data_IF_573490358643
#
_entry.id   IF_573490358643
#
_cell.length_a   1.000
_cell.length_b   1.000
_cell.length_c   1.000
_cell.angle_alpha   90.00
_cell.angle_beta   90.00
_cell.angle_gamma   90.00
#
_symmetry.space_group_name_H-M   'P 1'
#
loop_
_entity.id
_entity.type
_entity.pdbx_description
1 polymer ?
#
# COMPACT_ATOMS: atom_id res chain seq x y z
N UNK A 1 -33.32 8.76 20.95
CA UNK A 1 -33.64 10.33 21.77
C UNK A 1 -32.24 11.09 21.45
N UNK A 2 -32.11 11.92 21.17
CA UNK A 2 -31.12 12.87 20.39
C UNK A 2 -30.36 13.32 21.36
N UNK A 3 -31.08 13.36 22.11
CA UNK A 3 -29.68 14.66 23.20
C UNK A 3 -28.57 13.93 23.46
N UNK A 4 -28.42 12.63 23.27
CA UNK A 4 -27.03 11.99 23.52
C UNK A 4 -26.19 12.75 22.73
N UNK A 5 -25.90 13.44 21.67
CA UNK A 5 -25.12 13.44 20.56
C UNK A 5 -25.38 15.52 20.99
N UNK A 6 -26.02 15.67 21.68
CA UNK A 6 -25.92 16.97 22.40
C UNK A 6 -24.71 17.47 23.07
N UNK A 7 -23.88 17.62 22.62
CA UNK A 7 -22.27 17.56 23.29
C UNK A 7 -21.73 18.93 23.94
N UNK A 8 -22.44 20.48 23.02
CA UNK A 8 -22.11 21.43 23.38
C UNK A 8 -24.11 22.24 23.75
N UNK A 9 -23.79 22.99 24.24
CA UNK A 9 -24.66 24.06 24.55
C UNK A 9 -24.46 25.18 24.74
N UNK A 10 -25.70 26.32 24.20
CA UNK A 10 -25.48 27.57 24.59
C UNK A 10 -25.30 28.14 25.95
N UNK A 11 -23.94 28.95 26.69
CA UNK A 11 -23.77 29.83 27.71
C UNK A 11 -25.13 30.45 28.25
N UNK A 12 -25.82 31.33 27.59
CA UNK A 12 -26.96 31.83 27.88
C UNK A 12 -27.80 32.58 26.29
N UNK A 13 -28.77 31.51 25.87
CA UNK A 13 -29.65 31.88 24.78
C UNK A 13 -30.34 33.40 24.88
N UNK A 14 -30.47 33.70 26.04
CA UNK A 14 -31.70 35.16 26.65
C UNK A 14 -30.34 36.21 26.36
N UNK A 15 -29.19 36.19 26.63
CA UNK A 15 -28.14 37.64 26.70
C UNK A 15 -27.82 37.66 25.97
N UNK A 16 -27.59 36.81 24.50
CA UNK A 16 -26.65 37.37 22.88
C UNK A 16 -25.04 36.84 23.42
N UNK A 17 -24.94 35.77 24.27
CA UNK A 17 -23.42 34.89 24.15
C UNK A 17 -24.16 34.31 23.57
N UNK A 18 -23.10 34.05 22.67
CA UNK A 18 -22.84 32.75 21.37
C UNK A 18 -21.98 31.59 21.87
N UNK A 19 -21.56 32.11 23.20
CA UNK A 19 -20.27 30.43 23.66
C UNK A 19 -20.65 29.34 23.62
N UNK A 20 -20.26 28.65 23.72
CA UNK A 20 -20.57 27.34 24.21
C UNK A 20 -20.19 26.78 24.98
N UNK A 21 -20.70 25.83 26.09
CA UNK A 21 -20.41 25.22 27.17
C UNK A 21 -20.77 23.71 26.98
N UNK A 22 -19.89 22.53 27.32
CA UNK A 22 -20.02 21.19 27.82
C UNK A 22 -21.44 20.94 28.04
N UNK A 23 -22.11 20.29 27.58
CA UNK A 23 -23.94 19.81 27.82
C UNK A 23 -23.61 19.30 29.47
N UNK A 24 -22.38 18.69 29.85
CA UNK A 24 -22.54 17.95 31.36
C UNK A 24 -21.19 17.46 31.66
N UNK A 25 -20.94 17.43 32.83
CA UNK A 25 -19.63 17.12 33.04
C UNK A 25 -19.08 15.82 32.39
N UNK A 26 -20.05 14.80 32.51
CA UNK A 26 -19.87 13.78 31.64
C UNK A 26 -19.45 13.53 30.45
N UNK A 27 -19.92 14.46 29.44
CA UNK A 27 -19.31 14.83 28.56
C UNK A 27 -17.69 15.50 28.57
N UNK A 28 -17.60 16.31 29.59
CA UNK A 28 -16.11 16.82 30.00
C UNK A 28 -15.47 15.74 29.91
N UNK A 29 -15.55 15.18 31.31
CA UNK A 29 -14.68 13.54 31.33
C UNK A 29 -14.80 12.39 30.21
N UNK A 30 -15.43 12.31 29.67
CA UNK A 30 -15.44 11.60 28.14
C UNK A 30 -14.50 11.92 27.32
N UNK A 31 -14.56 13.63 27.46
CA UNK A 31 -13.25 13.69 26.16
C UNK A 31 -12.30 14.12 26.56
N UNK A 32 -12.12 14.02 28.25
CA UNK A 32 -10.66 13.87 28.25
C UNK A 32 -10.13 12.71 28.16
N UNK A 33 -11.39 11.29 28.40
CA UNK A 33 -10.66 10.13 28.22
C UNK A 33 -9.99 9.49 26.96
N UNK A 34 -10.09 10.85 25.82
CA UNK A 34 -9.86 10.21 24.16
C UNK A 34 -9.45 11.10 23.93
N UNK A 35 -9.09 12.31 24.57
CA UNK A 35 -8.62 13.59 23.82
C UNK A 35 -6.79 13.00 23.27
N UNK A 36 -6.54 13.39 22.39
CA UNK A 36 -5.17 13.06 21.49
C UNK A 36 -5.27 12.90 20.15
N UNK A 37 -4.09 12.99 19.69
CA UNK A 37 -4.06 12.82 17.96
C UNK A 37 -3.47 11.59 17.79
N UNK A 38 -2.65 10.71 18.37
CA UNK A 38 -1.97 9.47 18.29
C UNK A 38 -3.01 8.24 18.67
N UNK A 39 -3.27 7.97 17.28
CA UNK A 39 -3.81 6.30 17.55
C UNK A 39 -2.90 5.30 17.29
N UNK A 40 -2.85 4.34 17.96
CA UNK A 40 -1.82 3.08 18.40
C UNK A 40 -2.61 2.22 17.37
N UNK A 41 -1.23 1.83 16.47
CA UNK A 41 -1.37 0.79 15.23
C UNK A 41 -2.25 -0.50 16.18
N UNK A 42 -3.41 -1.00 15.91
CA UNK A 42 -4.30 -2.10 16.19
C UNK A 42 -3.03 -3.34 16.23
N UNK A 43 -3.08 -4.01 17.90
CA UNK A 43 -2.43 -5.42 17.43
C UNK A 43 -3.20 -6.08 17.69
N UNK A 44 -2.95 -7.58 17.06
CA UNK A 44 -3.06 -9.21 17.57
C UNK A 44 -2.93 -9.89 18.13
N UNK A 45 -3.41 -10.35 19.20
CA UNK A 45 -2.82 -11.29 19.89
C UNK A 45 -2.46 -12.78 19.05
N UNK A 46 -1.45 -13.15 19.00
CA UNK A 46 -0.53 -14.14 18.10
C UNK A 46 -0.90 -15.92 18.85
N UNK A 47 -1.95 -16.44 18.42
CA UNK A 47 -2.02 -17.68 19.62
C UNK A 47 -1.88 -18.75 18.51
N UNK A 48 -1.03 -20.08 18.99
CA UNK A 48 -0.99 -20.98 18.20
C UNK A 48 -1.41 -22.15 19.18
N UNK A 49 -2.21 -22.56 17.71
CA UNK A 49 -3.06 -23.55 17.72
C UNK A 49 -2.58 -25.07 17.63
N UNK A 50 -3.15 -26.08 17.65
CA UNK A 50 -3.12 -27.28 17.63
C UNK A 50 -3.62 -27.58 15.94
N UNK A 51 -3.10 -27.55 15.00
CA UNK A 51 -3.88 -28.79 13.40
C UNK A 51 -4.41 -29.60 13.95
N UNK A 52 -6.25 -29.48 14.37
CA UNK A 52 -7.12 -30.32 13.54
C UNK A 52 -7.41 -30.00 12.62
N UNK A 53 -7.92 -30.72 11.54
CA UNK A 53 -8.71 -30.93 10.51
C UNK A 53 -10.17 -30.83 10.29
N UNK A 54 -10.35 -29.74 11.25
CA UNK A 54 -11.56 -29.14 11.15
C UNK A 54 -11.59 -27.40 11.35
N UNK A 55 -11.76 -26.84 11.04
CA UNK A 55 -11.95 -25.18 11.18
C UNK A 55 -11.95 -24.64 12.70
N UNK A 56 -11.29 -24.19 13.05
CA UNK A 56 -11.52 -23.64 14.67
C UNK A 56 -12.73 -22.95 14.85
N UNK A 57 -13.52 -23.18 15.58
CA UNK A 57 -14.71 -22.75 16.08
C UNK A 57 -14.57 -22.80 17.00
N UNK A 58 -14.49 -21.05 17.32
CA UNK A 58 -14.70 -20.81 18.92
C UNK A 58 -14.11 -21.02 20.11
N UNK A 59 -12.69 -20.48 20.52
CA UNK A 59 -12.85 -20.78 22.30
C UNK A 59 -11.10 -21.19 22.62
N UNK A 60 -10.51 -20.54 23.07
CA UNK A 60 -9.75 -20.89 24.15
C UNK A 60 -8.87 -21.65 24.36
N UNK A 61 -7.53 -21.85 23.72
CA UNK A 61 -6.84 -22.96 24.13
C UNK A 61 -5.23 -23.01 23.37
N UNK A 62 -4.71 -21.95 22.96
CA UNK A 62 -3.45 -21.76 21.97
C UNK A 62 -2.40 -21.08 23.11
N UNK A 63 -1.09 -21.51 22.79
CA UNK A 63 0.19 -20.87 23.22
C UNK A 63 0.01 -19.29 23.01
N UNK A 64 0.09 -18.41 23.64
CA UNK A 64 0.38 -17.35 23.38
C UNK A 64 2.03 -16.67 22.73
N UNK A 65 1.92 -16.29 21.80
CA UNK A 65 3.66 -16.30 21.01
C UNK A 65 4.00 -14.39 21.59
N UNK A 66 2.89 -13.65 21.09
CA UNK A 66 3.12 -12.42 21.01
C UNK A 66 2.19 -11.41 20.49
N UNK A 67 2.62 -10.03 20.35
CA UNK A 67 1.30 -9.18 19.76
C UNK A 67 1.71 -8.69 18.47
N UNK A 68 1.19 -8.77 17.36
CA UNK A 68 1.37 -8.60 15.83
C UNK A 68 0.95 -7.62 15.43
N UNK A 69 0.92 -6.19 15.23
CA UNK A 69 0.33 -5.84 13.82
C UNK A 69 -0.89 -5.95 13.18
N UNK A 70 -2.44 -5.38 13.04
CA UNK A 70 -3.19 -6.42 12.31
C UNK A 70 -3.48 -6.05 10.76
N UNK A 71 -2.26 -4.87 10.46
CA UNK A 71 -1.96 -4.23 9.19
C UNK A 71 -1.27 -5.54 8.37
N UNK A 72 -0.26 -6.35 9.34
CA UNK A 72 0.43 -7.60 8.75
C UNK A 72 -0.12 -8.12 8.37
N UNK A 73 -1.02 -8.71 9.00
CA UNK A 73 -2.21 -10.19 9.28
C UNK A 73 -3.20 -9.87 8.39
N UNK A 74 -3.94 -8.76 8.08
CA UNK A 74 -4.58 -8.38 7.11
C UNK A 74 -4.56 -8.34 5.80
N UNK A 75 -3.23 -8.77 5.50
CA UNK A 75 -2.50 -8.85 4.19
C UNK A 75 -2.32 -10.51 3.98
N UNK A 76 -2.49 -11.46 4.77
CA UNK A 76 -2.25 -12.56 5.34
C UNK A 76 -4.02 -13.80 4.40
N UNK A 77 -3.74 -14.72 3.28
CA UNK A 77 -4.94 -15.46 3.48
C UNK A 77 -4.35 -16.84 4.22
N UNK A 78 -5.84 -17.29 4.59
CA UNK A 78 -5.38 -18.78 5.47
C UNK A 78 -4.86 -19.63 4.52
N UNK A 79 -3.41 -20.23 4.82
CA UNK A 79 -2.49 -20.93 4.53
C UNK A 79 -1.53 -20.65 4.44
N UNK A 80 -1.21 -18.90 4.53
CA UNK A 80 0.15 -18.18 4.37
C UNK A 80 1.03 -18.72 5.49
N UNK A 81 2.09 -18.31 5.45
CA UNK A 81 3.25 -18.37 6.17
C UNK A 81 4.02 -17.67 6.31
N UNK A 82 3.83 -17.32 7.81
CA UNK A 82 5.34 -16.22 8.05
C UNK A 82 6.37 -16.10 9.28
N UNK A 83 7.08 -15.62 9.93
CA UNK A 83 8.08 -15.67 10.50
C UNK A 83 7.92 -14.51 11.90
N UNK A 84 7.11 -15.70 12.89
CA UNK A 84 7.08 -14.53 14.41
C UNK A 84 7.38 -15.33 15.10
N UNK A 85 8.62 -14.49 16.13
CA UNK A 85 8.57 -15.17 17.56
C UNK A 85 9.64 -16.74 17.27
N UNK A 86 10.59 -16.17 16.55
CA UNK A 86 11.10 -16.77 15.50
C UNK A 86 10.93 -18.47 15.45
N UNK A 87 9.57 -18.32 15.14
CA UNK A 87 8.57 -19.49 14.53
C UNK A 87 8.32 -19.21 13.24
N UNK A 88 8.52 -20.59 12.17
CA UNK A 88 7.38 -20.01 10.91
C UNK A 88 6.09 -20.93 11.18
N UNK A 89 5.48 -19.85 10.85
CA UNK A 89 3.73 -19.75 11.58
C UNK A 89 3.43 -19.82 10.26
N UNK A 90 1.64 -20.68 10.16
CA UNK A 90 1.01 -20.24 9.23
C UNK A 90 -0.07 -20.13 9.27
N UNK A 91 -0.85 -19.23 9.08
CA UNK A 91 -1.84 -18.36 9.24
C UNK A 91 -2.92 -19.11 8.77
N UNK A 92 -4.29 -19.41 9.74
CA UNK A 92 -5.14 -20.56 9.64
C UNK A 92 -6.90 -19.53 9.89
N UNK A 93 -6.32 -18.34 10.31
CA UNK A 93 -7.53 -17.29 10.47
C UNK A 93 -7.46 -16.29 11.80
N UNK A 94 -8.85 -15.49 11.59
CA UNK A 94 -8.85 -14.94 12.85
C UNK A 94 -10.10 -15.28 13.64
N UNK A 95 -9.63 -14.79 15.53
CA UNK A 95 -10.85 -15.01 16.40
C UNK A 95 -10.73 -13.87 16.97
N UNK A 96 -11.76 -13.33 17.19
CA UNK A 96 -11.61 -11.95 17.79
C UNK A 96 -11.04 -10.88 17.45
N UNK A 97 -9.71 -10.90 18.14
CA UNK A 97 -8.30 -10.07 18.45
C UNK A 97 -7.21 -10.55 18.56
N UNK A 98 -7.90 -12.29 17.80
CA UNK A 98 -6.19 -13.12 18.07
C UNK A 98 -6.19 -13.90 16.55
N UNK A 99 -5.00 -13.56 16.48
CA UNK A 99 -4.41 -14.59 14.71
C UNK A 99 -4.27 -15.70 15.25
N UNK A 100 -4.99 -16.96 14.95
CA UNK A 100 -4.75 -18.14 14.81
C UNK A 100 -3.72 -18.78 14.02
N UNK A 101 -2.89 -19.31 14.49
CA UNK A 101 -1.83 -19.81 13.78
C UNK A 101 -1.20 -21.05 14.15
N UNK A 102 -1.11 -22.22 13.12
CA UNK A 102 0.06 -23.61 13.27
C UNK A 102 1.32 -23.47 13.42
N UNK A 103 2.22 -24.27 13.32
CA UNK A 103 3.82 -24.81 13.01
C UNK A 103 3.51 -24.97 11.68
N UNK A 104 4.29 -24.32 10.81
CA UNK A 104 4.49 -24.78 9.74
C UNK A 104 6.55 -24.86 9.26
N UNK A 105 6.82 -25.71 8.71
CA UNK A 105 8.11 -25.57 8.42
C UNK A 105 8.47 -24.95 6.82
N UNK A 106 7.81 -24.33 6.37
CA UNK A 106 7.54 -23.47 4.45
C UNK A 106 9.18 -22.99 4.90
N UNK A 107 9.73 -23.25 3.70
CA UNK A 107 10.88 -22.63 2.90
C UNK A 107 10.89 -20.70 2.93
N UNK A 108 10.04 -20.54 2.85
CA UNK A 108 10.00 -19.00 2.33
C UNK A 108 8.79 -18.08 3.01
N UNK A 109 9.05 -17.77 4.17
CA UNK A 109 7.80 -17.59 5.24
C UNK A 109 8.19 -16.07 4.72
N UNK A 110 7.14 -15.14 5.19
CA UNK A 110 6.87 -13.40 4.79
C UNK A 110 7.30 -12.90 6.03
N UNK A 111 8.29 -12.30 6.43
CA UNK A 111 8.56 -11.27 7.15
C UNK A 111 7.39 -10.34 7.77
N UNK A 112 7.15 -10.06 8.89
CA UNK A 112 6.29 -8.86 9.27
C UNK A 112 6.75 -7.70 9.42
N UNK A 113 6.40 -6.48 8.81
CA UNK A 113 6.83 -5.32 8.44
C UNK A 113 6.21 -4.51 9.77
N UNK A 114 6.84 -3.78 10.25
CA UNK A 114 6.06 -2.44 10.96
C UNK A 114 6.12 -1.54 10.35
N UNK A 115 5.12 -0.73 10.84
CA UNK A 115 5.17 0.66 9.60
C UNK A 115 5.98 1.76 10.17
N UNK A 116 6.47 1.60 11.73
CA UNK A 116 7.34 1.82 11.90
C UNK A 116 8.70 2.33 11.11
N UNK A 117 9.24 1.69 10.61
CA UNK A 117 10.58 1.51 9.98
C UNK A 117 11.63 2.84 9.41
N UNK A 118 11.15 3.14 8.63
CA UNK A 118 12.28 3.65 7.37
C UNK A 118 11.60 4.76 7.01
N UNK A 119 11.75 6.17 7.31
CA UNK A 119 11.75 7.72 6.57
C UNK A 119 12.00 7.27 5.28
N UNK A 120 10.79 7.67 4.10
CA UNK A 120 11.69 7.89 2.78
C UNK A 120 12.59 8.81 2.45
N UNK A 121 13.40 8.53 1.77
CA UNK A 121 14.51 9.35 1.11
C UNK A 121 14.10 11.02 1.19
N UNK A 122 14.68 11.80 1.28
CA UNK A 122 13.79 13.47 1.21
C UNK A 122 13.74 13.91 0.19
N UNK A 123 12.99 14.68 -0.07
CA UNK A 123 13.24 15.44 -1.94
C UNK A 123 14.67 15.76 -2.02
N UNK A 124 15.54 16.22 -0.99
CA UNK A 124 16.93 17.10 -1.03
C UNK A 124 17.88 15.74 -1.12
N UNK A 125 17.56 14.74 -1.00
CA UNK A 125 18.57 13.29 -1.22
C UNK A 125 18.37 13.07 -2.17
N UNK A 126 17.22 12.73 -2.77
CA UNK A 126 16.67 11.89 -3.72
C UNK A 126 17.79 12.66 -4.68
N UNK A 127 17.15 14.15 -5.33
CA UNK A 127 17.38 14.95 -6.28
C UNK A 127 19.37 14.73 -6.37
N UNK A 128 20.21 14.91 -4.87
CA UNK A 128 21.48 14.78 -5.03
C UNK A 128 21.90 13.49 -5.41
N UNK A 129 21.08 11.87 -5.12
CA UNK A 129 21.78 11.10 -5.56
C UNK A 129 21.43 10.85 -7.47
N UNK A 130 19.73 11.40 -7.84
CA UNK A 130 20.34 11.51 -9.05
C UNK A 130 21.06 12.10 -9.78
N UNK A 131 21.62 13.62 -9.53
CA UNK A 131 22.77 14.30 -9.80
C UNK A 131 23.57 13.40 -9.70
N UNK A 132 24.08 12.49 -8.79
CA UNK A 132 25.31 11.54 -8.53
C UNK A 132 25.24 10.27 -9.88
N UNK A 133 24.48 9.77 -10.16
CA UNK A 133 23.86 9.14 -10.97
C UNK A 133 24.34 9.53 -12.77
N UNK A 134 23.75 10.77 -12.93
CA UNK A 134 23.75 11.61 -13.97
C UNK A 134 24.80 12.12 -14.17
N UNK A 135 26.40 12.34 -13.48
CA UNK A 135 27.25 13.24 -13.49
C UNK A 135 28.50 12.04 -13.21
N UNK A 136 29.17 11.82 -14.57
CA UNK A 136 30.06 10.72 -14.68
C UNK A 136 31.14 11.00 -13.88
N UNK A 137 31.67 12.43 -13.71
CA UNK A 137 32.44 12.67 -12.84
C UNK A 137 32.71 12.69 -11.45
N UNK A 138 30.93 12.77 -10.81
CA UNK A 138 30.63 12.21 -9.16
C UNK A 138 31.11 10.74 -9.30
N UNK A 139 31.30 9.96 -9.89
CA UNK A 139 31.53 8.31 -9.86
C UNK A 139 33.23 8.39 -9.22
N UNK A 140 33.76 9.09 -9.27
CA UNK A 140 35.43 8.81 -8.44
C UNK A 140 35.34 8.82 -7.13
N UNK A 141 34.60 9.70 -6.32
CA UNK A 141 34.28 9.44 -5.09
C UNK A 141 33.67 8.89 -4.59
N UNK A 142 32.61 7.46 -5.69
CA UNK A 142 32.32 6.51 -5.18
C UNK A 142 32.74 5.24 -4.53
N UNK A 143 32.00 4.78 -3.70
CA UNK A 143 33.43 3.23 -3.11
C UNK A 143 33.47 2.22 -4.79
N UNK A 144 34.13 1.50 -4.92
CA UNK A 144 34.73 1.04 -6.28
C UNK A 144 33.51 0.16 -6.95
N UNK A 145 33.17 -0.77 -6.19
CA UNK A 145 32.48 -1.48 -6.32
C UNK A 145 30.67 -0.48 -6.79
N UNK A 146 30.38 0.21 -6.39
CA UNK A 146 29.13 1.01 -7.03
C UNK A 146 29.55 2.16 -7.90
N UNK A 147 30.92 1.90 -8.40
CA UNK A 147 30.83 2.90 -9.45
C UNK A 147 31.29 1.99 -10.53
N UNK A 148 31.61 0.43 -10.45
CA UNK A 148 31.98 -0.48 -11.24
C UNK A 148 30.27 -0.84 -11.86
N UNK A 149 29.60 -1.31 -10.60
CA UNK A 149 27.87 -1.23 -11.30
C UNK A 149 27.79 -0.13 -12.16
N UNK A 150 27.47 1.16 -11.66
CA UNK A 150 27.38 2.34 -12.26
C UNK A 150 28.04 2.04 -14.01
N UNK A 151 29.15 1.34 -14.34
CA UNK A 151 29.98 1.83 -15.41
C UNK A 151 28.97 0.31 -16.44
N UNK A 152 28.98 -0.69 -15.80
CA UNK A 152 28.05 -1.69 -16.12
C UNK A 152 26.83 -1.14 -16.72
N UNK A 153 25.91 -0.61 -16.02
CA UNK A 153 24.69 0.30 -16.47
C UNK A 153 24.77 0.70 -17.80
N UNK A 154 25.50 1.81 -18.01
CA UNK A 154 26.05 2.34 -18.78
C UNK A 154 26.67 1.57 -20.31
N UNK A 155 27.44 0.60 -20.16
CA UNK A 155 27.42 -0.41 -21.37
C UNK A 155 25.91 -0.81 -21.38
N UNK A 156 25.29 -1.59 -20.95
CA UNK A 156 23.73 -2.04 -20.69
C UNK A 156 22.98 -1.07 -21.40
N UNK A 157 23.18 -0.35 -20.89
CA UNK A 157 21.41 0.76 -20.84
C UNK A 157 21.99 1.80 -20.97
N UNK A 158 21.37 3.03 -20.30
CA UNK A 158 21.86 4.04 -19.41
C UNK A 158 21.39 4.48 -18.06
N UNK A 159 21.89 5.85 -17.86
CA UNK A 159 22.05 6.25 -16.83
C UNK A 159 20.80 6.86 -16.39
N UNK A 160 19.72 7.40 -15.69
CA UNK A 160 18.77 8.53 -15.39
C UNK A 160 19.89 9.71 -15.13
N UNK A 161 19.00 10.63 -15.82
CA UNK A 161 19.29 11.79 -15.95
C UNK A 161 18.67 12.34 -14.40
N UNK A 162 19.19 13.84 -14.36
CA UNK A 162 18.44 14.75 -13.16
C UNK A 162 17.04 14.49 -13.24
N UNK A 163 16.44 15.34 -14.18
CA UNK A 163 14.98 15.42 -14.69
C UNK A 163 14.41 14.91 -15.31
N UNK A 164 14.80 13.74 -15.89
CA UNK A 164 14.35 12.60 -16.65
C UNK A 164 13.96 11.21 -15.79
N UNK A 165 12.85 10.46 -16.70
CA UNK A 165 12.97 9.02 -16.27
C UNK A 165 13.18 8.17 -16.84
N UNK A 166 14.25 7.63 -16.21
CA UNK A 166 14.65 5.84 -17.11
C UNK A 166 13.73 5.06 -17.48
N UNK A 167 12.82 4.72 -17.83
CA UNK A 167 12.29 3.12 -18.48
C UNK A 167 12.73 2.10 -19.13
N UNK A 168 12.76 1.12 -18.28
CA UNK A 168 13.75 -0.08 -19.20
C UNK A 168 12.40 -1.25 -18.87
N UNK A 169 12.31 -1.98 -20.55
CA UNK A 169 11.58 -3.00 -20.78
C UNK A 169 12.45 -4.02 -21.33
N UNK A 170 11.83 -4.99 -20.09
CA UNK A 170 12.63 -6.44 -20.75
C UNK A 170 12.08 -7.92 -20.28
N UNK A 171 12.26 -9.01 -21.35
CA UNK A 171 11.35 -10.06 -21.06
C UNK A 171 12.25 -10.13 -19.79
N UNK A 172 11.44 -11.76 -18.76
CA UNK A 172 12.16 -12.69 -17.86
C UNK A 172 11.26 -13.72 -17.23
N UNK A 173 11.46 -14.88 -18.26
CA UNK A 173 10.94 -16.11 -18.05
C UNK A 173 9.76 -16.12 -19.19
N UNK A 174 8.60 -16.02 -18.83
CA UNK A 174 7.37 -15.99 -18.98
C UNK A 174 6.71 -14.56 -18.90
N UNK A 175 7.06 -13.72 -18.40
CA UNK A 175 6.58 -12.24 -18.23
C UNK A 175 7.41 -11.24 -18.84
N UNK A 176 6.74 -10.03 -19.04
CA UNK A 176 7.62 -9.06 -19.41
C UNK A 176 7.67 -8.00 -18.00
N UNK A 177 9.02 -7.34 -17.65
CA UNK A 177 8.92 -6.10 -17.35
C UNK A 177 8.70 -4.89 -17.21
N UNK A 178 8.43 -4.30 -16.72
CA UNK A 178 8.44 -2.71 -16.83
C UNK A 178 9.11 -1.96 -15.64
N UNK A 179 10.63 -1.68 -15.84
CA UNK A 179 11.46 -1.59 -14.36
C UNK A 179 11.53 0.83 -14.48
N UNK A 180 10.63 1.73 -13.30
CA UNK A 180 11.52 2.60 -13.79
C UNK A 180 11.75 3.28 -12.74
N UNK A 181 12.84 4.53 -12.79
CA UNK A 181 14.13 4.94 -11.77
C UNK A 181 13.69 5.99 -11.36
N UNK A 182 12.70 6.63 -10.31
CA UNK A 182 11.70 7.84 -9.53
C UNK A 182 13.20 8.63 -8.87
N UNK A 183 13.35 8.06 -8.26
CA UNK A 183 14.42 8.25 -6.89
C UNK A 183 13.13 8.70 -5.62
N UNK A 184 11.89 8.75 -5.51
CA UNK A 184 11.19 9.29 -5.02
C UNK A 184 11.46 8.75 -3.13
N UNK A 185 11.71 7.57 -3.04
CA UNK A 185 11.09 6.74 -2.18
C UNK A 185 10.34 5.59 -2.29
N UNK A 186 10.16 5.18 -1.12
CA UNK A 186 9.28 3.80 -1.44
C UNK A 186 7.66 4.04 -1.51
N UNK A 187 7.56 5.06 -0.58
CA UNK A 187 6.14 5.22 0.28
C UNK A 187 5.75 5.79 -1.83
N UNK A 188 6.56 6.76 -2.51
CA UNK A 188 5.81 7.36 -3.39
C UNK A 188 5.79 6.57 -4.32
N UNK A 189 6.92 5.42 -4.55
CA UNK A 189 6.56 4.22 -6.04
C UNK A 189 6.06 3.53 -5.40
N UNK A 190 5.28 2.98 -4.43
CA UNK A 190 4.07 2.35 -4.40
C UNK A 190 2.77 2.42 -4.30
N UNK A 191 2.53 4.17 -4.02
CA UNK A 191 1.27 4.62 -4.78
C UNK A 191 2.20 4.76 -6.40
N UNK A 192 3.07 5.27 -6.98
CA UNK A 192 3.09 5.31 -8.08
C UNK A 192 2.53 4.02 -8.87
N UNK A 193 3.05 2.49 -8.42
CA UNK A 193 3.25 1.16 -9.08
C UNK A 193 1.25 0.75 -8.85
N UNK A 194 0.68 1.20 -7.83
CA UNK A 194 -0.40 1.08 -7.97
C UNK A 194 -1.39 1.56 -9.09
N UNK A 195 -1.44 3.22 -8.94
CA UNK A 195 -1.69 3.75 -10.20
C UNK A 195 -1.45 3.29 -11.76
N UNK A 196 -0.06 2.95 -11.82
CA UNK A 196 0.27 2.54 -13.06
C UNK A 196 0.24 0.97 -13.43
N UNK A 197 -0.01 0.15 -12.48
CA UNK A 197 -0.73 -1.36 -12.73
C UNK A 197 -2.40 -0.48 -12.65
N UNK A 198 -3.12 -0.07 -12.45
CA UNK A 198 -4.28 0.23 -13.17
C UNK A 198 -4.51 0.54 -14.55
N UNK A 199 -3.52 1.73 -14.90
CA UNK A 199 -3.25 2.02 -16.18
C UNK A 199 -2.95 1.06 -17.13
N UNK A 200 -1.45 0.18 -16.68
CA UNK A 200 -1.10 -0.97 -17.64
C UNK A 200 -2.36 -1.96 -18.09
N UNK A 201 -3.69 -2.40 -16.71
CA UNK A 201 -4.27 -3.03 -16.96
C UNK A 201 -5.85 -2.51 -18.03
N UNK A 202 -6.07 -1.50 -17.70
CA UNK A 202 -7.14 -0.69 -19.07
C UNK A 202 -6.21 -0.27 -20.51
N UNK A 203 -5.07 -0.93 -20.33
CA UNK A 203 -4.66 -0.71 -21.68
C UNK A 203 -4.13 -2.26 -22.43
N UNK A 204 -4.60 -2.82 -21.23
CA UNK A 204 -4.65 -4.10 -22.42
C UNK A 204 -3.31 -5.06 -21.53
N UNK A 205 -2.55 -4.68 -20.70
CA UNK A 205 -0.91 -4.89 -20.70
C UNK A 205 -1.29 -6.02 -19.33
N UNK A 206 -2.13 -6.30 -18.58
CA UNK A 206 -2.32 -7.67 -17.57
C UNK A 206 -1.40 -7.82 -16.68
N UNK A 207 -1.31 -6.76 -16.21
CA UNK A 207 -0.16 -6.76 -14.98
C UNK A 207 -0.55 -7.53 -13.84
N UNK A 208 0.22 -8.09 -13.14
CA UNK A 208 0.27 -9.10 -12.11
C UNK A 208 0.73 -8.78 -10.51
N UNK A 209 1.43 -7.66 -10.71
CA UNK A 209 2.42 -7.17 -9.46
C UNK A 209 3.06 -6.04 -9.65
N UNK A 210 3.85 -5.71 -8.77
CA UNK A 210 4.46 -4.27 -8.07
C UNK A 210 5.60 -4.69 -7.39
N UNK A 211 6.48 -4.55 -7.39
CA UNK A 211 7.90 -4.04 -6.15
C UNK A 211 8.25 -2.46 -5.96
N UNK A 212 8.32 -1.27 -5.21
CA UNK A 212 8.39 -0.89 -4.87
C UNK A 212 9.98 -0.73 -3.58
N UNK A 213 11.28 0.05 -4.35
CA UNK A 213 12.41 0.53 -3.76
C UNK A 213 12.66 1.71 -3.05
N UNK A 214 13.44 2.42 -2.60
CA UNK A 214 13.64 3.55 -2.71
C UNK A 214 13.96 4.37 -3.58
N UNK A 215 14.67 4.02 -4.81
CA UNK A 215 15.15 4.42 -5.64
C UNK A 215 14.46 3.77 -7.02
N UNK A 216 13.16 3.07 -6.87
CA UNK A 216 13.37 2.21 -8.15
C UNK A 216 11.62 1.84 -7.86
N UNK A 217 10.71 1.36 -9.30
CA UNK A 217 9.68 0.84 -9.30
C UNK A 217 9.57 -0.15 -10.03
N UNK A 218 9.57 -1.66 -10.01
CA UNK A 218 9.38 -2.74 -10.86
C UNK A 218 7.86 -2.97 -11.56
N UNK A 219 7.39 -3.41 -12.08
CA UNK A 219 6.23 -3.80 -12.65
C UNK A 219 6.70 -5.33 -13.36
N UNK A 220 5.10 -5.88 -13.61
CA UNK A 220 5.45 -7.22 -14.01
C UNK A 220 4.32 -7.72 -15.08
N UNK A 221 3.62 -7.76 -16.16
CA UNK A 221 2.91 -7.74 -17.41
C UNK A 221 2.84 -9.17 -17.82
N UNK A 222 2.02 -9.77 -18.29
CA UNK A 222 1.72 -10.90 -19.55
C UNK A 222 1.91 -10.41 -20.43
N UNK A 223 1.18 -9.35 -20.87
CA UNK A 223 2.07 -8.19 -22.63
C UNK A 223 2.92 -7.30 -22.03
N UNK A 224 3.69 -7.49 -23.16
CA UNK A 224 5.22 -6.63 -23.64
C UNK A 224 4.98 -5.37 -23.13
N UNK A 225 4.75 -4.57 -22.23
CA UNK A 225 4.63 -2.74 -22.48
C UNK A 225 5.38 -2.14 -23.15
N UNK A 226 6.53 -2.67 -23.42
CA UNK A 226 7.72 -2.09 -24.52
C UNK A 226 7.33 -2.01 -25.99
N UNK A 227 7.03 -3.15 -25.99
CA UNK A 227 6.04 -3.67 -27.68
C UNK A 227 5.10 -2.77 -27.62
N UNK A 228 4.13 -3.13 -26.72
CA UNK A 228 2.83 -1.96 -26.67
C UNK A 228 2.63 -0.81 -27.37
N UNK A 229 4.15 -0.44 -26.38
CA UNK A 229 4.64 1.21 -26.83
C UNK A 229 5.00 1.47 -27.94
N UNK A 230 5.75 0.41 -28.63
CA UNK A 230 6.36 0.66 -30.22
C UNK A 230 5.25 0.32 -31.08
N UNK A 231 4.34 -0.89 -30.59
CA UNK A 231 2.58 -0.38 -31.48
C UNK A 231 1.82 0.54 -31.16
N UNK A 232 1.85 1.70 -30.68
CA UNK A 232 1.09 2.70 -30.51
C UNK A 232 -0.10 2.64 -29.84
N UNK A 233 -0.24 1.30 -29.14
CA UNK A 233 -0.90 0.78 -28.30
C UNK A 233 -1.54 1.83 -27.03
N UNK A 234 -0.65 2.37 -26.83
CA UNK A 234 -0.26 3.42 -25.88
C UNK A 234 1.04 4.51 -25.51
N UNK A 235 1.24 5.03 -24.85
CA UNK A 235 2.90 5.89 -24.89
C UNK A 235 2.85 6.18 -23.26
N UNK A 236 4.81 6.38 -23.25
CA UNK A 236 5.02 6.41 -21.87
C UNK A 236 4.72 7.65 -21.56
N UNK A 237 4.32 8.81 -22.16
CA UNK A 237 3.99 9.75 -21.95
C UNK A 237 2.45 9.53 -21.64
N UNK A 238 1.57 9.52 -21.84
CA UNK A 238 0.32 8.91 -21.60
C UNK A 238 -0.04 8.27 -20.44
N UNK A 239 1.13 6.70 -19.91
CA UNK A 239 1.24 5.93 -18.82
C UNK A 239 1.37 6.64 -17.84
N UNK A 240 2.57 7.59 -17.86
CA UNK A 240 3.00 8.54 -16.55
C UNK A 240 2.10 9.89 -16.72
N UNK A 241 1.29 10.23 -17.44
CA UNK A 241 0.74 11.57 -17.44
C UNK A 241 0.35 11.91 -15.73
N UNK A 242 0.07 12.93 -15.56
CA UNK A 242 -0.26 13.94 -14.21
C UNK A 242 -1.88 13.71 -14.03
N UNK A 243 -2.93 13.55 -14.92
CA UNK A 243 -4.37 13.07 -14.80
C UNK A 243 -4.33 11.87 -13.86
N UNK A 244 -3.57 11.32 -13.36
CA UNK A 244 -3.23 9.63 -12.99
C UNK A 244 -3.97 9.80 -11.32
N UNK A 245 -3.33 11.55 -11.01
CA UNK A 245 -3.73 11.86 -9.46
C UNK A 245 -5.19 12.23 -9.29
N UNK A 246 -5.67 12.09 -10.42
CA UNK A 246 -7.18 12.23 -9.85
C UNK A 246 -8.08 11.21 -10.04
N UNK A 247 -8.57 10.64 -11.06
CA UNK A 247 -9.54 10.00 -11.59
C UNK A 247 -9.11 8.44 -11.27
N UNK A 248 -7.80 8.12 -11.27
CA UNK A 248 -7.49 6.80 -10.74
C UNK A 248 -7.42 6.77 -9.57
N UNK A 249 -6.50 7.53 -8.86
CA UNK A 249 -6.34 7.35 -6.82
C UNK A 249 -7.26 7.61 -6.48
N UNK A 250 -8.29 8.40 -7.06
CA UNK A 250 -10.00 8.68 -6.22
C UNK A 250 -10.74 6.92 -6.55
N UNK A 251 -10.59 6.55 -7.73
CA UNK A 251 -11.14 5.24 -8.31
C UNK A 251 -10.56 4.19 -7.00
N UNK A 252 -9.05 4.20 -7.30
CA UNK A 252 -8.42 3.12 -6.13
C UNK A 252 -8.62 3.08 -4.63
N UNK A 253 -8.90 4.40 -4.39
CA UNK A 253 -9.06 4.81 -2.76
C UNK A 253 -10.31 4.37 -2.45
N UNK A 254 -11.34 4.63 -3.20
CA UNK A 254 -12.68 4.20 -3.17
C UNK A 254 -12.71 2.59 -3.07
N UNK A 255 -11.89 1.68 -3.82
CA UNK A 255 -11.62 0.52 -3.83
C UNK A 255 -11.07 -0.17 -2.97
N UNK A 256 -9.64 0.49 -2.48
CA UNK A 256 -9.24 0.27 -1.38
C UNK A 256 -9.65 0.31 0.23
N UNK A 257 -9.17 -0.73 1.10
CA UNK A 257 -9.54 -0.46 2.68
C UNK A 257 -8.87 0.90 3.27
N UNK A 258 -8.13 1.41 2.54
CA UNK A 258 -7.35 2.25 3.17
C UNK A 258 -8.02 3.33 3.54
N UNK A 259 -9.07 4.31 3.02
CA UNK A 259 -9.70 4.83 2.83
C UNK A 259 -10.54 4.83 4.85
N UNK A 260 -11.50 3.59 5.01
CA UNK A 260 -12.13 3.28 5.55
C UNK A 260 -11.00 3.07 7.09
N UNK A 261 -9.83 2.70 6.98
CA UNK A 261 -8.68 2.90 7.86
C UNK A 261 -8.32 4.45 8.36
N UNK A 262 -8.38 4.92 7.24
CA UNK A 262 -7.86 6.20 7.96
C UNK A 262 -8.84 7.07 8.52
N UNK A 263 -10.19 6.69 7.79
CA UNK A 263 -11.53 7.41 8.44
C UNK A 263 -12.18 7.07 10.08
N UNK A 264 -11.01 5.89 10.41
CA UNK A 264 -11.44 5.25 12.02
C UNK A 264 -10.38 6.29 12.49
N UNK A 265 -9.50 6.69 11.74
CA UNK A 265 -8.34 7.64 12.81
C UNK A 265 -9.24 8.44 12.94
N UNK A 266 -9.50 9.10 11.71
CA UNK A 266 -10.06 10.48 11.70
C UNK A 266 -11.11 10.27 12.55
N UNK A 267 -12.14 9.95 12.99
CA UNK A 267 -13.46 9.41 13.96
C UNK A 267 -13.14 8.96 15.18
N UNK A 268 -11.92 8.50 15.58
CA UNK A 268 -11.60 8.58 16.91
C UNK A 268 -10.97 9.90 17.65
N UNK A 269 -10.08 10.49 16.76
CA UNK A 269 -9.52 11.77 17.02
C UNK A 269 -10.56 13.17 17.04
N UNK A 270 -11.41 12.56 15.93
CA UNK A 270 -12.61 13.81 15.96
C UNK A 270 -13.83 13.94 17.02
N UNK A 271 -13.46 12.45 18.03
CA UNK A 271 -13.89 12.29 19.05
C UNK A 271 -15.76 11.50 18.80
N UNK A 272 -16.21 11.51 17.02
CA UNK A 272 -16.88 10.87 16.82
C UNK A 272 -17.56 9.22 17.23
N UNK A 273 -16.22 8.92 17.24
CA UNK A 273 -15.94 7.11 17.88
C UNK A 273 -15.44 7.41 19.31
N UNK A 274 -16.06 6.84 20.35
CA UNK A 274 -14.88 7.58 21.83
C UNK A 274 -14.65 5.58 21.51
N UNK A 275 -13.73 5.34 22.28
CA UNK A 275 -12.63 4.56 22.16
C UNK A 275 -12.78 3.87 23.97
N UNK A 276 -12.77 4.87 24.79
CA UNK A 276 -12.77 4.62 25.96
C UNK A 276 -13.99 5.37 27.19
N UNK A 277 -14.51 4.43 27.90
CA UNK A 277 -15.35 5.23 29.05
C UNK A 277 -15.12 4.77 30.06
N UNK A 278 -15.46 4.96 31.34
CA UNK A 278 -15.23 4.33 32.63
C UNK A 278 -15.50 3.08 32.62
N UNK A 279 -14.85 2.67 33.34
CA UNK A 279 -14.27 0.99 32.98
C UNK A 279 -14.23 -0.08 32.35
N UNK A 280 -14.81 0.67 31.33
CA UNK A 280 -15.34 -0.40 29.73
C UNK A 280 -14.10 0.67 28.47
N UNK A 281 -13.40 -0.65 28.01
CA UNK A 281 -13.10 -0.15 26.46
C UNK A 281 -13.61 -1.09 25.42
N UNK A 282 -13.79 -0.08 24.36
CA UNK A 282 -13.97 -0.46 23.29
C UNK A 282 -13.02 -1.30 22.50
N UNK A 283 -13.39 -2.47 21.98
CA UNK A 283 -12.27 -3.43 21.30
C UNK A 283 -12.04 -2.69 19.53
N UNK A 284 -10.85 -2.89 19.27
CA UNK A 284 -10.17 -2.49 17.75
C UNK A 284 -11.49 -2.63 17.26
N UNK A 285 -12.48 -4.13 16.63
CA UNK A 285 -13.21 -4.58 16.30
C UNK A 285 -14.46 -3.83 16.66
N UNK A 286 -14.74 -3.03 17.28
CA UNK A 286 -16.40 -2.34 17.60
C UNK A 286 -15.93 -1.60 16.94
N UNK A 287 -14.74 -0.81 17.63
CA UNK A 287 -14.21 0.71 16.75
C UNK A 287 -13.85 0.67 15.04
N UNK A 288 -13.69 -0.49 14.56
CA UNK A 288 -13.93 -0.41 13.10
C UNK A 288 -14.91 -0.62 12.88
N UNK A 289 -15.89 -1.57 12.82
CA UNK A 289 -17.71 -1.76 12.70
C UNK A 289 -17.96 -0.26 12.92
N UNK A 290 -17.69 0.18 14.26
CA UNK A 290 -18.60 1.83 14.27
C UNK A 290 -18.23 2.68 13.10
N UNK A 291 -16.82 2.53 12.73
CA UNK A 291 -16.50 3.71 11.93
C UNK A 291 -16.75 3.23 10.17
N UNK A 292 -16.84 1.80 9.78
CA UNK A 292 -17.15 1.80 8.88
C UNK A 292 -18.52 2.21 8.25
N UNK A 293 -19.32 2.01 9.19
CA UNK A 293 -21.23 1.97 8.99
C UNK A 293 -20.82 3.62 9.20
N UNK A 294 -20.40 4.61 9.75
CA UNK A 294 -20.17 6.18 9.75
C UNK A 294 -19.72 6.68 7.82
N UNK A 295 -18.75 5.73 8.10
CA UNK A 295 -17.90 6.04 6.81
C UNK A 295 -19.00 6.08 5.56
N UNK A 296 -19.42 4.72 5.55
CA UNK A 296 -20.89 4.03 4.11
C UNK A 296 -21.57 5.66 4.29
N UNK A 297 -22.37 5.38 5.72
CA UNK A 297 -23.56 6.51 5.49
C UNK A 297 -22.98 7.86 5.07
N UNK A 298 -21.90 8.62 5.43
CA UNK A 298 -21.39 9.78 4.87
C UNK A 298 -20.95 9.79 3.64
N UNK A 299 -20.35 8.71 3.26
CA UNK A 299 -20.36 8.23 1.69
C UNK A 299 -21.86 8.65 1.09
N UNK A 300 -22.65 8.01 1.57
CA UNK A 300 -23.78 8.68 0.64
C UNK A 300 -24.53 9.71 0.34
N UNK A 301 -24.63 10.00 1.99
CA UNK A 301 -25.67 11.36 2.32
C UNK A 301 -25.17 12.80 2.27
N UNK A 302 -23.76 12.39 2.74
CA UNK A 302 -22.81 13.49 3.20
C UNK A 302 -21.42 13.54 2.52
N UNK A 303 -21.90 13.49 1.23
CA UNK A 303 -20.40 13.45 0.37
C UNK A 303 -19.01 14.16 0.82
N UNK A 304 -19.51 15.81 0.99
CA UNK A 304 -18.92 16.65 1.42
C UNK A 304 -18.70 17.14 2.98
N UNK A 305 -18.86 15.63 3.87
CA UNK A 305 -18.58 15.72 5.10
C UNK A 305 -16.87 16.09 5.86
N UNK A 306 -17.23 17.18 6.18
CA UNK A 306 -15.37 17.52 6.90
C UNK A 306 -14.70 16.38 7.18
N UNK A 307 -15.25 15.35 7.99
CA UNK A 307 -14.68 14.39 8.42
C UNK A 307 -13.50 13.50 7.09
N UNK A 308 -14.85 13.50 6.28
CA UNK A 308 -14.41 12.30 4.99
C UNK A 308 -13.07 13.21 3.99
N UNK A 309 -13.43 14.85 4.06
CA UNK A 309 -12.60 15.51 3.69
C UNK A 309 -10.91 15.40 4.25
N UNK A 310 -11.20 15.45 5.52
CA UNK A 310 -9.93 15.23 6.55
C UNK A 310 -9.10 13.50 6.18
N UNK A 311 -10.04 12.69 5.92
CA UNK A 311 -9.70 10.82 5.83
C UNK A 311 -8.83 11.14 4.45
N UNK A 312 -9.38 11.77 3.35
CA UNK A 312 -8.82 12.40 1.86
C UNK A 312 -7.31 12.67 2.16
N UNK A 313 -7.46 13.80 2.99
CA UNK A 313 -6.21 14.61 2.85
C UNK A 313 -4.78 14.07 3.79
N UNK A 314 -5.43 12.76 4.82
CA UNK A 314 -4.35 12.05 5.87
C UNK A 314 -3.95 10.64 5.03
N UNK A 315 -4.90 10.09 4.08
CA UNK A 315 -4.65 9.20 2.92
C UNK A 315 -3.58 9.75 2.58
N UNK A 316 -3.70 10.95 1.98
CA UNK A 316 -2.81 11.61 0.50
C UNK A 316 -1.59 12.23 1.04
N UNK A 317 -1.55 11.59 2.60
CA UNK A 317 -0.17 12.41 3.00
C UNK A 317 0.31 11.29 3.78
N UNK A 318 -0.58 10.83 4.34
CA UNK A 318 0.24 9.58 5.30
C UNK A 318 0.61 8.53 5.09
N UNK A 319 -0.19 7.86 4.49
CA UNK A 319 -0.19 6.43 3.34
C UNK A 319 0.40 6.81 2.16
N UNK A 320 0.03 7.18 1.25
CA UNK A 320 0.35 7.93 0.03
C UNK A 320 1.26 8.95 0.17
N UNK A 321 2.41 9.09 -0.52
CA UNK A 321 3.08 10.25 -0.75
C UNK A 321 2.87 10.98 -2.33
N UNK A 322 1.23 11.31 -2.12
CA UNK A 322 0.27 11.72 -3.79
C UNK A 322 1.54 13.11 -4.34
N UNK A 323 1.59 13.92 -2.94
CA UNK A 323 2.19 15.44 -3.17
C UNK A 323 4.13 15.29 -3.91
N UNK A 324 4.82 14.05 -3.58
CA UNK A 324 5.72 14.12 -4.15
C UNK A 324 5.52 12.92 -5.89
N UNK A 325 5.04 11.84 -5.65
CA UNK A 325 4.43 11.39 -6.56
C UNK A 325 3.87 12.89 -7.93
N UNK A 326 3.01 13.95 -7.51
CA UNK A 326 2.62 15.02 -8.47
C UNK A 326 3.59 16.04 -9.02
N UNK A 327 4.85 15.84 -8.04
CA UNK A 327 6.48 16.74 -8.20
C UNK A 327 7.10 16.10 -9.21
N UNK A 328 7.09 14.66 -8.84
CA UNK A 328 7.61 13.81 -10.23
C UNK A 328 7.44 13.55 -11.33
N UNK A 329 5.93 13.33 -11.38
CA UNK A 329 5.24 13.39 -12.72
C UNK A 329 5.15 14.90 -13.57
N UNK A 330 5.20 15.74 -12.89
CA UNK A 330 5.99 17.32 -13.28
C UNK A 330 7.43 17.09 -14.02
N UNK A 331 8.11 16.76 -13.07
CA UNK A 331 9.71 16.69 -13.49
C UNK A 331 9.53 16.01 -14.49
N UNK A 332 9.21 14.95 -14.28
CA UNK A 332 9.49 13.87 -15.77
C UNK A 332 8.17 14.43 -17.08
N UNK A 333 7.71 15.07 -17.27
CA UNK A 333 6.98 15.26 -18.44
C UNK A 333 7.69 15.64 -19.64
N UNK A 334 7.21 14.93 -20.59
CA UNK A 334 8.03 14.96 -22.00
C UNK A 334 9.55 14.74 -21.74
N UNK A 335 10.10 14.32 -20.79
CA UNK A 335 11.33 13.66 -20.18
C UNK A 335 11.52 12.03 -20.00
N UNK A 336 10.93 11.46 -20.79
CA UNK A 336 10.71 9.51 -20.53
C UNK A 336 11.76 9.24 -21.60
N UNK A 337 12.55 8.51 -20.94
CA UNK A 337 13.91 7.82 -21.80
C UNK A 337 13.11 6.39 -22.14
N UNK A 338 12.83 5.70 -22.77
CA UNK A 338 12.29 4.13 -22.74
C UNK A 338 13.67 3.39 -23.61
N UNK A 339 13.76 2.54 -22.91
CA UNK A 339 15.07 1.31 -23.24
C UNK A 339 14.50 -0.03 -23.07
N UNK A 340 14.61 -0.81 -24.38
CA UNK A 340 14.14 -2.19 -25.03
C UNK A 340 15.48 -3.04 -24.37
N UNK A 341 15.62 -3.48 -23.64
CA UNK A 341 16.49 -4.63 -23.16
C UNK A 341 16.51 -6.22 -23.36
N UNK A 342 17.45 -6.73 -23.89
CA UNK A 342 17.08 -8.14 -23.66
C UNK A 342 17.40 -9.22 -22.73
N UNK A 343 17.57 -8.37 -21.69
CA UNK A 343 17.73 -9.56 -20.27
C UNK A 343 17.72 -7.76 -18.94
N UNK A 344 17.66 -8.38 -17.94
CA UNK A 344 17.75 -7.39 -16.31
C UNK A 344 18.98 -6.76 -16.82
N UNK A 345 18.54 -5.24 -16.00
CA UNK A 345 19.99 -4.39 -16.04
C UNK A 345 20.58 -4.38 -14.83
N UNK A 346 21.88 -4.02 -14.98
CA UNK A 346 22.51 -3.81 -13.36
C UNK A 346 21.59 -3.06 -12.26
N UNK A 347 21.04 -1.78 -13.10
CA UNK A 347 20.16 -1.39 -12.04
C UNK A 347 18.95 -1.45 -11.42
N UNK A 348 18.68 -2.79 -12.60
CA UNK A 348 16.90 -3.29 -12.29
C UNK A 348 17.39 -4.71 -11.02
N UNK A 349 18.26 -4.74 -10.59
CA UNK A 349 18.41 -5.84 -10.12
C UNK A 349 17.55 -6.35 -8.80
N UNK A 350 18.79 -5.07 -7.60
CA UNK A 350 18.16 -4.61 -6.23
C UNK A 350 16.73 -4.64 -6.19
N UNK A 351 15.74 -4.31 -7.18
CA UNK A 351 14.82 -3.88 -6.83
C UNK A 351 13.73 -5.29 -7.66
N UNK A 352 14.08 -6.58 -8.46
CA UNK A 352 13.53 -7.65 -8.56
C UNK A 352 14.30 -8.67 -7.32
N UNK A 353 15.09 -8.30 -6.40
CA UNK A 353 15.47 -9.27 -5.07
C UNK A 353 14.94 -8.69 -3.52
N UNK A 354 13.82 -7.29 -3.98
CA UNK A 354 13.68 -6.64 -3.05
C UNK A 354 12.04 -7.68 -2.30
N UNK A 355 11.71 -7.50 -1.04
CA UNK A 355 10.69 -8.76 0.12
C UNK A 355 9.28 -7.24 -0.05
N UNK A 356 8.18 -7.88 -1.12
CA UNK A 356 7.46 -7.07 -0.90
C UNK A 356 6.61 -7.01 -1.70
N UNK A 357 6.29 -8.00 -2.95
CA UNK A 357 5.78 -8.09 -4.10
C UNK A 357 4.09 -7.72 -3.53
N UNK A 358 3.82 -6.91 -4.46
CA UNK A 358 2.43 -6.54 -4.27
C UNK A 358 1.54 -6.97 -5.59
N UNK A 359 0.45 -8.10 -5.36
CA UNK A 359 -0.10 -8.81 -6.23
C UNK A 359 -1.11 -7.84 -6.53
N UNK A 360 -1.56 -7.55 -8.05
CA UNK A 360 -2.63 -7.61 -8.65
C UNK A 360 -3.52 -8.48 -8.83
N UNK A 361 -5.09 -8.31 -8.48
CA UNK A 361 -5.94 -9.20 -8.77
C UNK A 361 -6.71 -8.31 -10.27
N UNK A 362 -7.19 -9.12 -11.18
CA UNK A 362 -7.16 -7.98 -12.13
C UNK A 362 -7.34 -9.39 -13.60
N UNK A 363 -7.71 -8.87 -14.06
CA UNK A 363 -7.79 -9.44 -15.79
C UNK A 363 -6.37 -10.42 -15.93
N UNK A 364 -5.32 -10.27 -15.71
CA UNK A 364 -4.28 -10.93 -15.41
C UNK A 364 -4.64 -12.56 -15.06
N UNK A 365 -5.09 -12.46 -13.74
CA UNK A 365 -5.96 -13.73 -13.08
C UNK A 365 -6.43 -14.65 -13.83
N UNK A 366 -7.57 -14.17 -14.65
CA UNK A 366 -8.68 -14.97 -15.60
C UNK A 366 -7.89 -15.34 -16.76
N UNK A 367 -6.81 -14.22 -17.32
CA UNK A 367 -6.31 -14.78 -18.54
C UNK A 367 -5.31 -15.99 -18.33
N UNK A 368 -4.73 -16.18 -16.73
CA UNK A 368 -4.19 -17.68 -16.30
C UNK A 368 -4.78 -18.41 -16.00
N UNK A 369 -5.94 -18.27 -15.75
CA UNK A 369 -6.89 -19.10 -15.35
C UNK A 369 -7.42 -19.99 -16.60
N UNK A 370 -7.14 -19.17 -17.75
CA UNK A 370 -8.37 -19.47 -19.10
C UNK A 370 -7.22 -19.94 -19.91
N UNK A 371 -5.95 -19.38 -19.80
CA UNK A 371 -4.76 -20.49 -20.32
C UNK A 371 -4.42 -21.86 -19.50
N UNK A 372 -4.56 -22.05 -18.38
CA UNK A 372 -4.82 -23.10 -17.56
C UNK A 372 -5.55 -23.91 -18.00
N UNK A 373 -6.94 -23.50 -17.85
CA UNK A 373 -8.30 -24.39 -18.55
C UNK A 373 -8.22 -24.96 -19.90
N UNK A 374 -7.45 -23.77 -20.85
CA UNK A 374 -7.20 -24.27 -22.64
C UNK A 374 -6.07 -25.19 -22.60
N UNK A 375 -4.84 -25.41 -21.81
CA UNK A 375 -3.67 -26.58 -21.56
C UNK A 375 -4.63 -27.93 -20.69
N UNK A 376 -5.59 -28.12 -20.13
CA UNK A 376 -5.84 -28.85 -19.04
C UNK A 376 -7.09 -29.38 -19.91
N UNK A 377 -7.95 -28.73 -20.90
CA UNK A 377 -8.61 -28.98 -22.26
C UNK A 377 -7.89 -29.83 -23.07
N UNK A 378 -6.89 -29.06 -23.43
CA UNK A 378 -5.41 -29.94 -24.72
C UNK A 378 -5.17 -30.94 -23.99
N UNK A 379 -4.88 -31.43 -23.02
CA UNK A 379 -4.15 -32.28 -22.44
C UNK A 379 -5.69 -33.09 -22.22
N UNK A 380 -6.23 -33.29 -21.97
CA UNK A 380 -7.77 -33.72 -21.55
C UNK A 380 -8.22 -34.69 -22.99
N UNK A 381 -8.51 -33.52 -24.26
CA UNK A 381 -8.72 -33.97 -25.27
C UNK A 381 -8.18 -34.47 -26.47
N UNK A 382 -6.23 -34.78 -25.99
CA UNK A 382 -5.56 -35.08 -26.79
C UNK A 382 -5.56 -36.61 -27.13
N UNK A 383 -6.17 -36.70 -28.61
CA UNK A 383 -6.12 -38.07 -29.26
C UNK A 383 -5.02 -38.53 -29.50
N UNK A 384 -4.18 -39.07 -28.43
CA UNK A 384 -3.00 -40.10 -28.01
C UNK A 384 -1.41 -39.08 -28.60
#
# INVERSE_FOLDING_TARGET
NYDRFARLRPNAKAEGDMRLRAASPAVIQQYRMNIGTIVEAPMLKVRMVKSRGRRPIGGMGGRYLGEIEEYFIDQLSPGDTFLFAGHVLRFEGLAETEALVTKSNAAEPMIPSYYGGKFPLSTYLASRVRRMFAHREEWAALPAPVREWLEIQAWRSVLPGESNLLVECFPRGDRFYLVCYPFEGRLAHQTLGMLLTRRLDRAGARPLGFVASEYSLALWCLRDPGLMHERHEFTMAELFAEDMLGDDLDAWLAESSLLKRTFRDCAIISGLIERRFPGQEKSGRQVTFSSDLIYNVLREHEPDHILLRATYNDAATGLLDVGRVAEMLKRVKGRILLKRLDRVSPLAVPVLLDIGKVSVRGEADEALLSEAADDLIAEATRLV
#
